data_IF_950217864085
#
_entry.id   IF_950217864085
#
_cell.length_a   1.000
_cell.length_b   1.000
_cell.length_c   1.000
_cell.angle_alpha   90.00
_cell.angle_beta   90.00
_cell.angle_gamma   90.00
#
_symmetry.space_group_name_H-M   'P 1'
#
loop_
_entity.id
_entity.type
_entity.pdbx_description
1 polymer ?
#
# COMPACT_ATOMS: atom_id res chain seq x y z
N UNK A 1 -17.00 -24.54 -4.43
CA UNK A 1 -18.05 -24.18 -4.78
C UNK A 1 -17.95 -23.38 -6.55
N UNK A 2 -19.01 -23.44 -7.14
CA UNK A 2 -19.55 -22.23 -8.41
C UNK A 2 -18.95 -20.91 -8.02
N UNK A 3 -18.72 -20.27 -8.68
CA UNK A 3 -18.58 -18.70 -8.47
C UNK A 3 -20.12 -17.94 -8.27
N UNK A 4 -20.59 -18.27 -9.21
CA UNK A 4 -22.31 -18.61 -8.64
C UNK A 4 -22.98 -18.73 -7.21
N UNK A 5 -22.30 -19.54 -6.67
CA UNK A 5 -22.87 -19.85 -5.53
C UNK A 5 -21.93 -19.05 -4.23
N UNK A 6 -20.71 -18.72 -4.61
CA UNK A 6 -20.06 -17.62 -3.70
C UNK A 6 -20.80 -16.24 -3.85
N UNK A 7 -20.95 -16.19 -4.82
CA UNK A 7 -21.79 -14.74 -5.11
C UNK A 7 -23.26 -14.49 -4.02
N UNK A 8 -23.67 -15.44 -4.68
CA UNK A 8 -25.39 -15.61 -3.61
C UNK A 8 -24.83 -15.43 -2.12
N UNK A 9 -24.12 -15.84 -1.92
CA UNK A 9 -23.12 -15.18 -0.03
C UNK A 9 -23.21 -13.96 0.18
N UNK A 10 -22.69 -13.25 -0.93
CA UNK A 10 -23.02 -11.60 -0.76
C UNK A 10 -24.06 -11.22 -1.21
N UNK A 11 -25.12 -11.51 -1.40
CA UNK A 11 -26.41 -11.59 -1.77
C UNK A 11 -27.06 -11.09 -3.02
N UNK A 12 -25.56 -10.89 -4.08
CA UNK A 12 -25.59 -10.91 -5.44
C UNK A 12 -26.22 -11.97 -6.17
N UNK A 13 -27.32 -11.71 -7.19
CA UNK A 13 -27.96 -12.53 -8.09
C UNK A 13 -27.10 -12.66 -9.27
N UNK A 14 -27.47 -13.83 -10.20
CA UNK A 14 -27.08 -13.99 -11.21
C UNK A 14 -26.79 -13.03 -12.43
N UNK A 15 -28.19 -12.51 -12.25
CA UNK A 15 -28.42 -11.21 -13.69
C UNK A 15 -27.65 -10.02 -12.90
N UNK A 16 -27.69 -9.63 -12.07
CA UNK A 16 -26.80 -8.40 -11.30
C UNK A 16 -25.40 -9.09 -12.22
N UNK A 17 -24.40 -10.02 -11.64
CA UNK A 17 -23.51 -10.51 -11.71
C UNK A 17 -23.31 -10.23 -13.29
N UNK A 18 -24.30 -11.01 -13.95
CA UNK A 18 -23.63 -10.73 -15.61
C UNK A 18 -23.71 -9.60 -15.97
N UNK A 19 -24.62 -8.56 -15.47
CA UNK A 19 -24.78 -7.16 -16.35
C UNK A 19 -23.61 -6.18 -15.44
N UNK A 20 -23.34 -6.69 -14.47
CA UNK A 20 -21.40 -6.25 -13.71
C UNK A 20 -20.31 -6.78 -14.75
N UNK A 21 -20.35 -7.89 -15.37
CA UNK A 21 -19.22 -8.70 -16.47
C UNK A 21 -19.29 -7.10 -17.34
N UNK A 22 -20.19 -7.47 -17.94
CA UNK A 22 -20.84 -6.90 -19.67
C UNK A 22 -20.42 -5.27 -19.26
N UNK A 23 -20.80 -4.68 -17.94
CA UNK A 23 -20.63 -3.11 -17.78
C UNK A 23 -19.26 -3.40 -17.19
N UNK A 24 -18.24 -4.03 -17.22
CA UNK A 24 -16.60 -4.10 -16.99
C UNK A 24 -16.55 -3.50 -15.63
N UNK A 25 -17.94 -3.76 -14.48
CA UNK A 25 -17.37 -3.06 -13.06
C UNK A 25 -17.02 -4.72 -12.19
N UNK A 26 -17.50 -5.53 -12.60
CA UNK A 26 -16.26 -7.29 -12.62
C UNK A 26 -15.47 -7.48 -13.95
N UNK A 27 -14.15 -7.97 -13.73
CA UNK A 27 -13.13 -8.21 -14.85
C UNK A 27 -12.67 -9.41 -14.35
N UNK A 28 -13.30 -10.60 -15.21
CA UNK A 28 -12.29 -11.78 -15.18
C UNK A 28 -10.55 -11.34 -15.20
N UNK A 29 -10.06 -11.91 -14.56
CA UNK A 29 -8.90 -12.06 -14.54
C UNK A 29 -8.03 -13.69 -14.13
N UNK A 30 -6.47 -13.70 -14.80
CA UNK A 30 -6.14 -15.02 -14.40
C UNK A 30 -4.62 -15.02 -13.94
N UNK A 31 -4.07 -15.67 -13.14
CA UNK A 31 -2.79 -16.19 -12.75
C UNK A 31 -2.72 -17.53 -12.67
N UNK A 32 -1.32 -17.93 -13.51
CA UNK A 32 -0.90 -19.35 -13.68
C UNK A 32 -2.41 -20.54 -13.79
N UNK A 33 -2.89 -19.98 -14.54
CA UNK A 33 -4.02 -21.06 -14.67
C UNK A 33 -5.72 -21.05 -13.63
N UNK A 34 -5.05 -19.95 -12.51
CA UNK A 34 -6.24 -19.72 -11.44
C UNK A 34 -7.31 -18.53 -12.09
N UNK A 35 -8.24 -18.51 -12.36
CA UNK A 35 -9.18 -17.67 -12.63
C UNK A 35 -9.44 -16.85 -11.05
N UNK A 36 -9.66 -15.84 -11.63
CA UNK A 36 -10.49 -14.70 -10.25
C UNK A 36 -11.01 -13.61 -10.77
N UNK A 37 -12.11 -12.96 -10.18
CA UNK A 37 -12.75 -11.58 -10.88
C UNK A 37 -12.54 -10.80 -9.46
N UNK A 38 -12.07 -9.46 -10.36
CA UNK A 38 -11.81 -8.08 -9.51
C UNK A 38 -12.91 -7.35 -9.47
N UNK A 39 -13.66 -6.64 -8.67
CA UNK A 39 -14.07 -5.51 -8.52
C UNK A 39 -13.49 -4.54 -8.53
N UNK A 40 -13.93 -3.77 -9.26
CA UNK A 40 -13.53 -2.72 -9.92
C UNK A 40 -14.50 -1.58 -9.82
N UNK A 41 -15.50 -1.51 -9.31
CA UNK A 41 -16.11 -0.70 -9.02
C UNK A 41 -17.51 -1.51 -8.90
N UNK A 42 -18.32 -1.14 -7.10
CA UNK A 42 -19.17 -1.35 -6.59
C UNK A 42 -20.17 -2.41 -7.15
N UNK A 43 -20.16 -3.29 -6.73
CA UNK A 43 -21.63 -4.46 -7.13
C UNK A 43 -22.34 -5.16 -6.03
N UNK A 44 -23.75 -4.54 -5.96
CA UNK A 44 -23.91 -4.87 -4.17
C UNK A 44 -23.28 -4.71 -3.38
N UNK A 45 -23.09 -5.23 -2.14
CA UNK A 45 -22.42 -4.96 -1.14
C UNK A 45 -20.81 -5.29 -1.49
N UNK A 46 -20.29 -5.77 -2.54
CA UNK A 46 -19.18 -5.74 -2.60
C UNK A 46 -18.62 -4.73 -3.00
N UNK A 47 -17.59 -4.53 -2.55
CA UNK A 47 -16.86 -2.74 -2.73
C UNK A 47 -15.42 -3.08 -3.68
N UNK A 48 -15.18 -1.99 -4.24
CA UNK A 48 -14.14 -1.71 -5.31
C UNK A 48 -13.11 -2.34 -4.62
N UNK A 49 -11.80 -3.37 -4.99
CA UNK A 49 -10.57 -3.99 -4.58
C UNK A 49 -11.20 -5.20 -3.79
N UNK A 50 -12.42 -5.53 -4.04
CA UNK A 50 -12.78 -6.88 -3.62
C UNK A 50 -12.25 -7.89 -4.95
N UNK A 51 -11.88 -9.21 -4.40
CA UNK A 51 -11.89 -10.62 -5.30
C UNK A 51 -12.38 -11.54 -4.61
N UNK A 52 -13.25 -12.07 -6.03
CA UNK A 52 -13.98 -13.03 -6.02
C UNK A 52 -13.41 -14.72 -6.80
N UNK A 53 -13.22 -15.31 -6.20
CA UNK A 53 -12.98 -16.91 -6.83
C UNK A 53 -13.75 -18.22 -6.52
N UNK A 54 -13.39 -19.08 -6.73
CA UNK A 54 -14.09 -20.42 -6.42
C UNK A 54 -13.90 -20.71 -5.04
N UNK A 55 -12.55 -20.44 -4.45
CA UNK A 55 -12.36 -20.79 -3.44
C UNK A 55 -12.98 -19.85 -2.14
N UNK A 56 -13.70 -19.01 -2.46
CA UNK A 56 -14.64 -18.12 -1.62
C UNK A 56 -14.34 -16.21 -2.14
N UNK A 57 -14.71 -15.33 -0.94
CA UNK A 57 -14.38 -13.45 -1.33
C UNK A 57 -13.57 -13.35 -0.18
N UNK A 58 -12.46 -12.59 -1.17
CA UNK A 58 -11.31 -11.79 -0.94
C UNK A 58 -11.81 -10.21 -0.42
N UNK A 59 -12.28 -9.70 0.66
CA UNK A 59 -13.04 -8.55 1.07
C UNK A 59 -12.03 -6.87 0.54
N UNK A 60 -12.31 -6.04 0.14
CA UNK A 60 -11.39 -5.12 -0.02
C UNK A 60 -10.71 -4.90 1.23
N UNK A 61 -9.91 -4.56 1.41
CA UNK A 61 -9.34 -3.86 2.59
C UNK A 61 -9.07 -2.23 2.62
N UNK A 62 -9.99 -1.75 3.51
CA UNK A 62 -10.51 -0.17 3.51
C UNK A 62 -9.37 0.28 4.05
N UNK A 63 -9.72 1.90 2.98
CA UNK A 63 -8.94 3.20 3.39
C UNK A 63 -8.77 3.81 5.13
N UNK A 64 -7.91 3.73 5.70
CA UNK A 64 -7.38 4.35 6.82
C UNK A 64 -7.47 5.51 6.72
N UNK A 65 -8.61 6.54 7.73
CA UNK A 65 -9.10 8.02 7.61
C UNK A 65 -7.32 8.27 8.43
N UNK A 66 -6.91 9.23 7.98
CA UNK A 66 -5.70 9.86 8.33
C UNK A 66 -6.20 11.57 9.52
N UNK A 67 -5.89 11.19 10.72
CA UNK A 67 -6.33 12.23 11.56
C UNK A 67 -5.20 13.84 11.47
N UNK A 68 -5.60 14.66 11.44
CA UNK A 68 -4.57 15.68 10.96
C UNK A 68 -4.15 16.50 12.70
N UNK A 69 -4.66 16.12 13.95
CA UNK A 69 -4.56 16.42 14.99
C UNK A 69 -4.34 15.45 15.63
N UNK A 70 -3.39 15.13 16.61
CA UNK A 70 -3.78 13.64 17.43
C UNK A 70 -4.60 13.73 18.04
N UNK A 71 -4.50 14.53 19.21
CA UNK A 71 -5.28 14.71 20.45
C UNK A 71 -7.03 14.34 19.75
N UNK A 72 -7.36 15.43 19.45
CA UNK A 72 -8.50 15.35 18.91
C UNK A 72 -9.21 14.42 17.91
N UNK A 73 -8.12 14.35 17.15
CA UNK A 73 -8.57 13.24 16.00
C UNK A 73 -8.67 11.47 16.90
N UNK A 74 -7.94 11.89 17.67
CA UNK A 74 -8.11 10.15 19.03
C UNK A 74 -9.47 10.53 19.83
N UNK A 75 -9.60 11.56 20.02
CA UNK A 75 -10.76 11.83 21.22
C UNK A 75 -12.31 11.60 20.37
N UNK A 76 -12.09 12.20 18.91
CA UNK A 76 -13.17 11.65 18.02
C UNK A 76 -13.61 10.36 17.73
N UNK A 77 -11.93 9.25 17.26
CA UNK A 77 -12.42 8.32 16.72
C UNK A 77 -12.93 7.21 17.90
N UNK A 78 -12.45 7.59 18.88
CA UNK A 78 -12.54 6.42 20.17
C UNK A 78 -13.01 6.76 21.09
N UNK A 79 -14.22 6.43 21.89
CA UNK A 79 -14.50 6.55 23.34
C UNK A 79 -14.29 5.47 23.91
N UNK A 80 -13.67 4.06 23.56
CA UNK A 80 -12.71 2.98 23.98
C UNK A 80 -11.86 2.83 24.10
N UNK A 81 -10.60 1.42 24.77
CA UNK A 81 -9.56 1.83 24.39
C UNK A 81 -9.11 1.02 22.61
N UNK A 82 -7.86 1.61 22.49
CA UNK A 82 -7.56 0.83 21.05
C UNK A 82 -6.04 0.63 21.24
N UNK A 83 -5.75 0.05 20.15
CA UNK A 83 -4.47 -0.71 19.94
C UNK A 83 -3.58 0.86 18.88
N UNK A 84 -2.06 0.52 19.35
CA UNK A 84 -1.04 1.65 18.39
C UNK A 84 -0.37 0.11 17.88
N UNK A 85 -0.36 0.74 16.96
CA UNK A 85 0.35 0.07 15.93
C UNK A 85 1.19 0.81 15.00
N UNK A 86 2.82 0.61 14.38
CA UNK A 86 3.37 1.43 13.52
C UNK A 86 2.95 1.19 12.03
N UNK A 87 2.93 2.06 11.45
CA UNK A 87 2.44 2.47 10.01
C UNK A 87 3.66 2.09 9.33
N UNK A 88 4.26 1.33 8.61
CA UNK A 88 5.21 0.93 7.44
C UNK A 88 4.47 1.52 6.31
N UNK A 89 6.10 2.01 6.01
CA UNK A 89 5.75 2.61 4.30
C UNK A 89 6.25 1.72 3.25
N UNK A 90 5.07 1.09 2.85
CA UNK A 90 5.18 -0.05 1.61
C UNK A 90 4.02 0.34 0.73
N UNK A 91 3.71 -1.56 0.25
CA UNK A 91 2.57 -1.19 -0.48
C UNK A 91 1.91 -2.78 0.00
N UNK A 92 0.95 -2.51 0.30
CA UNK A 92 -0.68 -3.18 1.08
C UNK A 92 -0.59 -5.21 0.28
N UNK A 93 -0.43 -5.66 0.89
CA UNK A 93 -0.89 -6.92 0.17
C UNK A 93 -1.99 -7.78 1.28
N UNK A 94 -2.42 -8.90 0.40
CA UNK A 94 -3.16 -9.83 0.79
C UNK A 94 -3.12 -11.34 0.74
N UNK A 95 -2.11 -12.10 1.45
CA UNK A 95 -2.09 -13.73 1.16
C UNK A 95 -2.75 -14.12 1.92
N UNK A 96 -3.17 -15.26 0.61
CA UNK A 96 -4.65 -15.78 1.10
C UNK A 96 -4.51 -17.38 0.14
N UNK A 97 -4.87 -18.62 0.20
CA UNK A 97 -4.80 -19.56 -0.57
C UNK A 97 -5.91 -19.93 -1.45
N UNK A 98 -5.98 -20.51 -2.89
CA UNK A 98 -6.79 -19.98 -3.66
C UNK A 98 -6.32 -21.29 -4.84
N UNK A 99 -7.55 -22.27 -4.77
CA UNK A 99 -7.32 -23.50 -5.58
C UNK A 99 -5.71 -24.20 -4.87
N UNK A 100 -5.58 -24.63 -4.19
CA UNK A 100 -4.28 -24.59 -3.35
C UNK A 100 -2.98 -24.16 -3.63
N UNK A 101 -2.71 -23.02 -3.91
CA UNK A 101 -1.93 -22.12 -4.16
C UNK A 101 -2.50 -21.02 -3.53
N UNK A 102 -1.17 -20.46 -2.95
CA UNK A 102 -0.94 -19.08 -2.24
C UNK A 102 -0.67 -18.36 -3.12
N UNK A 103 -1.41 -17.48 -2.80
CA UNK A 103 -1.14 -16.22 -4.30
C UNK A 103 -1.34 -14.54 -2.70
N UNK A 104 -0.80 -13.90 -3.75
CA UNK A 104 -0.70 -12.53 -2.71
C UNK A 104 -1.21 -11.31 -3.66
N UNK A 105 -2.27 -11.05 -3.14
CA UNK A 105 -3.16 -9.62 -4.05
C UNK A 105 -2.80 -7.93 -3.91
N UNK A 106 -2.60 -7.25 -4.13
CA UNK A 106 -2.48 -5.80 -3.88
C UNK A 106 -4.03 -5.34 -3.83
N UNK A 107 -3.84 -4.14 -3.05
CA UNK A 107 -5.25 -3.58 -3.21
C UNK A 107 -6.07 -3.02 -4.39
N UNK A 108 -5.05 -3.05 -5.51
CA UNK A 108 -5.80 -3.06 -6.70
C UNK A 108 -6.53 -4.32 -7.29
N UNK A 109 -6.82 -5.42 -6.34
CA UNK A 109 -7.24 -6.34 -6.43
C UNK A 109 -6.61 -7.21 -7.61
N UNK A 110 -5.06 -6.95 -8.15
CA UNK A 110 -4.40 -7.87 -8.68
C UNK A 110 -3.70 -9.14 -7.96
N UNK A 111 -3.52 -10.07 -8.75
CA UNK A 111 -2.21 -10.59 -7.93
C UNK A 111 -0.82 -10.16 -8.44
N UNK A 112 0.02 -9.96 -7.42
CA UNK A 112 1.24 -10.07 -7.30
C UNK A 112 2.28 -10.78 -7.61
N UNK A 113 2.75 -10.63 -8.91
CA UNK A 113 3.89 -11.75 -9.30
C UNK A 113 5.10 -11.71 -8.56
N UNK A 114 5.45 -10.63 -8.25
CA UNK A 114 6.65 -10.15 -6.91
C UNK A 114 6.33 -10.73 -5.99
N UNK A 115 5.52 -10.12 -4.84
CA UNK A 115 5.14 -10.36 -3.60
C UNK A 115 4.32 -11.83 -3.64
N UNK A 116 4.33 -12.35 -4.71
CA UNK A 116 3.50 -14.12 -4.90
C UNK A 116 4.88 -15.14 -4.70
N UNK A 117 6.15 -14.86 -5.39
CA UNK A 117 7.70 -15.17 -5.90
C UNK A 117 8.00 -15.12 -4.40
N UNK A 118 7.73 -13.88 -3.57
CA UNK A 118 8.93 -13.49 -2.79
C UNK A 118 7.89 -14.22 -1.21
N UNK A 119 6.67 -14.94 -1.58
CA UNK A 119 6.12 -15.44 0.18
C UNK A 119 7.17 -16.23 0.49
N UNK A 120 8.43 -17.09 0.01
CA UNK A 120 8.85 -17.98 0.64
C UNK A 120 9.63 -17.34 1.66
N UNK A 121 9.94 -15.93 1.20
CA UNK A 121 11.31 -15.32 2.33
C UNK A 121 10.54 -14.89 3.13
N UNK A 122 9.07 -14.65 3.26
CA UNK A 122 8.50 -13.51 4.71
C UNK A 122 7.90 -14.67 5.41
N UNK A 123 7.70 -15.75 5.56
CA UNK A 123 7.03 -16.55 6.31
C UNK A 123 6.80 -18.49 5.86
N UNK A 124 6.78 -19.05 6.89
CA UNK A 124 6.49 -20.17 6.51
C UNK A 124 4.47 -20.44 6.20
N UNK A 125 4.51 -19.84 5.14
CA UNK A 125 2.86 -19.49 4.29
C UNK A 125 2.12 -21.34 4.32
N UNK A 126 2.84 -21.94 4.01
CA UNK A 126 2.58 -23.83 3.57
C UNK A 126 2.01 -24.14 5.12
N UNK A 127 2.94 -23.89 6.05
CA UNK A 127 2.23 -24.46 7.40
C UNK A 127 1.26 -23.46 7.88
N UNK A 128 1.03 -22.11 7.63
CA UNK A 128 0.13 -21.27 8.20
C UNK A 128 -1.49 -21.61 7.36
N UNK A 129 -1.47 -21.98 5.88
CA UNK A 129 -3.03 -22.01 5.21
C UNK A 129 -2.96 -23.44 4.97
N UNK A 130 -2.37 -24.53 5.59
CA UNK A 130 -2.30 -25.79 6.28
C UNK A 130 -3.58 -26.05 7.17
N UNK A 131 -3.50 -25.32 8.39
CA UNK A 131 -4.21 -25.49 9.44
C UNK A 131 -5.19 -24.31 9.37
N UNK A 132 -5.13 -23.25 8.64
CA UNK A 132 -5.61 -22.10 8.38
C UNK A 132 -6.40 -20.98 6.93
N UNK A 133 -6.73 -22.53 6.23
CA UNK A 133 -7.43 -22.40 4.87
C UNK A 133 -8.24 -21.21 4.36
N UNK A 134 -8.77 -20.71 5.48
CA UNK A 134 -10.12 -19.79 5.14
C UNK A 134 -9.51 -18.59 5.91
N UNK A 135 -8.39 -18.10 6.00
CA UNK A 135 -7.58 -17.13 6.78
C UNK A 135 -6.95 -16.40 5.57
N UNK A 136 -6.46 -15.12 5.78
CA UNK A 136 -6.45 -14.18 4.75
C UNK A 136 -5.12 -13.62 5.65
N UNK A 137 -3.94 -13.38 5.58
CA UNK A 137 -2.86 -12.34 6.07
C UNK A 137 -2.77 -10.92 5.47
N UNK A 138 -3.22 -9.70 5.91
CA UNK A 138 -2.74 -8.40 5.77
C UNK A 138 -2.00 -8.27 6.15
N UNK A 139 -0.46 -7.63 4.86
CA UNK A 139 0.15 -6.56 5.55
C UNK A 139 1.16 -5.97 4.99
N UNK A 140 1.79 -5.18 4.72
CA UNK A 140 2.80 -4.19 4.17
C UNK A 140 4.48 -4.90 3.92
N UNK A 141 4.50 -4.91 1.95
CA UNK A 141 5.93 -5.24 1.60
C UNK A 141 6.58 -3.75 1.40
N UNK A 142 8.24 -3.82 2.17
CA UNK A 142 8.94 -2.61 2.26
C UNK A 142 9.81 -2.73 2.12
N UNK A 143 10.83 -2.27 1.64
CA UNK A 143 12.44 -1.91 1.25
C UNK A 143 12.73 -1.43 -0.24
N UNK A 144 13.95 -1.14 -0.17
CA UNK A 144 14.36 -0.49 -1.30
C UNK A 144 14.17 -1.63 -2.61
N UNK A 145 14.43 -2.68 -2.36
CA UNK A 145 13.76 -3.30 -3.83
C UNK A 145 12.52 -4.17 -4.01
N UNK A 146 11.51 -2.70 -3.47
CA UNK A 146 10.24 -3.01 -3.80
C UNK A 146 9.60 -2.42 -5.03
N UNK A 147 8.87 -3.20 -6.17
CA UNK A 147 8.59 -2.63 -7.29
C UNK A 147 7.70 -1.71 -6.99
N UNK A 148 7.18 -0.87 -6.30
CA UNK A 148 5.68 0.15 -6.69
C UNK A 148 6.67 1.35 -6.05
N UNK A 149 7.76 1.25 -5.16
CA UNK A 149 7.55 2.77 -4.04
C UNK A 149 8.89 3.00 -4.50
N UNK A 150 9.68 4.20 -4.68
CA UNK A 150 11.23 4.43 -4.66
C UNK A 150 11.15 4.85 -3.33
N UNK A 151 10.54 4.97 -1.81
CA UNK A 151 11.71 4.88 -0.94
C UNK A 151 11.11 3.67 0.24
N UNK A 152 11.93 3.68 0.93
CA UNK A 152 11.72 2.42 1.71
C UNK A 152 12.17 2.84 3.36
N UNK A 153 11.33 2.43 4.33
CA UNK A 153 11.45 2.95 5.53
C UNK A 153 13.26 2.96 6.03
N UNK A 154 13.94 3.56 6.41
CA UNK A 154 14.96 3.46 6.75
C UNK A 154 15.95 2.08 7.49
N UNK A 155 14.84 1.51 8.32
CA UNK A 155 15.35 0.42 9.01
C UNK A 155 15.38 -0.79 8.40
N UNK A 156 14.89 -0.81 6.97
CA UNK A 156 14.73 -1.90 6.08
C UNK A 156 15.68 -2.06 5.59
N UNK A 157 16.83 -2.65 5.73
CA UNK A 157 18.26 -2.77 4.91
C UNK A 157 18.21 -4.01 4.31
N UNK A 158 17.20 -4.72 4.12
CA UNK A 158 17.26 -5.86 3.37
C UNK A 158 16.84 -5.14 1.98
N UNK A 159 16.96 -6.13 1.17
CA UNK A 159 16.04 -5.80 -0.27
C UNK A 159 14.90 -5.42 -0.38
N UNK A 160 13.38 -6.91 0.24
CA UNK A 160 12.26 -6.12 0.94
C UNK A 160 11.72 -7.11 2.50
N UNK A 161 11.58 -6.79 3.26
CA UNK A 161 10.76 -7.35 3.75
C UNK A 161 9.12 -7.19 4.08
N UNK A 162 8.31 -7.96 5.28
CA UNK A 162 7.54 -8.13 4.97
C UNK A 162 6.32 -7.95 6.30
N UNK A 163 5.16 -6.94 6.65
CA UNK A 163 5.41 -6.60 7.83
C UNK A 163 3.39 -6.60 8.11
N UNK A 164 3.16 -8.03 8.67
CA UNK A 164 1.82 -8.36 8.94
C UNK A 164 1.16 -7.26 9.79
N UNK A 165 -0.07 -7.35 9.58
CA UNK A 165 -1.47 -6.09 10.70
C UNK A 165 -2.38 -6.20 10.80
N UNK A 166 -2.56 -7.34 10.08
CA UNK A 166 -4.32 -8.06 10.06
C UNK A 166 -4.15 -9.14 9.49
N UNK A 167 -5.64 -9.93 9.95
CA UNK A 167 -5.86 -11.16 9.49
C UNK A 167 -7.20 -10.93 9.30
N UNK A 168 -7.58 -11.72 8.36
CA UNK A 168 -9.11 -11.80 7.90
C UNK A 168 -9.23 -13.13 7.79
N UNK A 169 -11.05 -13.26 7.48
CA UNK A 169 -11.54 -14.33 7.28
C UNK A 169 -12.03 -14.33 5.89
N UNK A 170 -12.00 -15.44 4.78
CA UNK A 170 -12.70 -15.36 3.77
C UNK A 170 -14.11 -15.25 3.74
N UNK A 171 -14.63 -15.01 2.45
CA UNK A 171 -16.61 -14.91 2.76
C UNK A 171 -17.01 -14.10 4.16
N UNK A 172 -15.91 -13.29 4.45
CA UNK A 172 -16.37 -11.97 5.94
C UNK A 172 -15.74 -11.02 5.79
N UNK A 173 -16.64 -9.95 5.96
CA UNK A 173 -15.88 -8.16 6.59
C UNK A 173 -15.58 -8.46 7.50
N UNK A 174 -16.34 -9.42 8.61
CA UNK A 174 -16.09 -9.29 9.94
C UNK A 174 -14.74 -9.38 10.39
N UNK A 175 -14.25 -8.51 11.30
CA UNK A 175 -12.81 -8.36 12.18
C UNK A 175 -12.38 -9.55 13.40
N UNK A 176 -10.95 -10.13 13.13
CA UNK A 176 -10.95 -10.62 13.57
C UNK A 176 -10.52 -10.43 15.21
N UNK A 177 -10.58 -10.28 16.52
CA UNK A 177 -10.10 -9.91 17.95
C UNK A 177 -8.49 -9.24 17.67
N UNK A 178 -8.02 -8.68 18.19
CA UNK A 178 -6.97 -8.02 17.97
C UNK A 178 -6.02 -8.79 19.10
N UNK A 179 -5.98 -9.90 20.26
CA UNK A 179 -5.31 -10.62 20.98
C UNK A 179 -5.31 -11.76 19.78
N UNK A 180 -6.85 -12.60 19.28
CA UNK A 180 -6.41 -14.09 18.61
C UNK A 180 -5.81 -13.74 17.08
N UNK A 181 -5.28 -12.06 16.53
CA UNK A 181 -4.66 -11.92 15.53
C UNK A 181 -2.95 -12.26 16.02
N UNK A 182 -2.91 -11.42 17.04
CA UNK A 182 -1.55 -11.76 17.62
C UNK A 182 -0.90 -12.76 18.42
N UNK A 183 -1.68 -13.52 19.04
CA UNK A 183 -1.60 -15.04 18.92
C UNK A 183 -1.23 -15.62 17.35
N UNK A 184 -2.49 -15.60 17.05
CA UNK A 184 -1.74 -16.16 15.50
C UNK A 184 -0.35 -15.70 14.29
N UNK A 185 -0.40 -14.75 14.75
CA UNK A 185 1.20 -13.89 14.23
C UNK A 185 2.39 -14.57 14.95
N UNK A 186 2.19 -14.71 16.52
CA UNK A 186 2.83 -15.16 17.32
C UNK A 186 3.58 -16.56 17.06
N UNK A 187 2.40 -17.63 17.53
CA UNK A 187 2.69 -18.83 17.00
C UNK A 187 2.78 -19.43 15.76
N UNK A 188 2.58 -18.84 14.60
CA UNK A 188 3.29 -19.18 13.21
C UNK A 188 4.88 -18.48 12.79
N UNK A 189 4.78 -17.57 14.21
CA UNK A 189 6.18 -16.43 13.58
C UNK A 189 6.32 -15.66 12.93
N UNK A 190 4.81 -14.93 11.93
CA UNK A 190 4.85 -14.12 11.50
C UNK A 190 5.50 -12.60 11.27
N UNK A 191 6.06 -12.21 10.92
CA UNK A 191 6.78 -10.69 10.59
C UNK A 191 5.69 -10.30 10.84
N UNK A 192 5.67 -9.00 12.24
CA UNK A 192 4.16 -8.17 12.06
C UNK A 192 4.95 -6.67 12.21
N UNK A 193 4.09 -5.75 11.88
CA UNK A 193 4.47 -4.57 12.37
C UNK A 193 4.84 -4.43 13.80
N UNK A 194 5.60 -3.22 14.57
CA UNK A 194 6.05 -3.06 15.62
C UNK A 194 4.68 -2.65 16.50
N UNK A 195 4.41 -3.34 17.19
CA UNK A 195 3.26 -3.42 18.50
C UNK A 195 3.20 -2.68 19.84
N UNK A 196 2.93 -1.28 20.15
CA UNK A 196 2.90 -0.24 20.99
C UNK A 196 2.06 -0.33 22.10
N UNK A 197 1.05 -1.40 22.22
CA UNK A 197 0.11 -1.65 23.18
C UNK A 197 -1.16 -1.21 23.05
N UNK A 198 -1.59 -1.00 24.23
CA UNK A 198 -3.17 -0.78 24.71
C UNK A 198 -3.26 0.41 25.14
N UNK A 199 -4.19 1.55 24.36
CA UNK A 199 -4.25 2.92 25.08
C UNK A 199 -5.79 3.36 25.30
N UNK A 200 -6.00 4.26 26.03
CA UNK A 200 -7.54 4.83 26.36
C UNK A 200 -7.36 6.48 25.39
N UNK A 201 -8.42 7.17 25.29
CA UNK A 201 -8.75 8.56 24.69
C UNK A 201 -7.46 9.56 25.82
N UNK A 202 -7.02 9.01 26.69
CA UNK A 202 -6.49 9.96 27.60
C UNK A 202 -5.05 9.88 27.54
N UNK A 203 -4.29 8.53 26.97
CA UNK A 203 -3.12 8.67 26.84
C UNK A 203 -1.99 9.14 26.04
N UNK A 204 -2.41 10.62 25.38
CA UNK A 204 -1.95 11.34 24.16
C UNK A 204 -0.23 11.77 24.94
N UNK A 205 -0.09 12.31 26.15
CA UNK A 205 1.28 12.34 26.22
C UNK A 205 2.15 10.87 26.09
N UNK A 206 1.70 9.77 26.16
CA UNK A 206 2.67 8.64 26.01
C UNK A 206 2.86 8.29 24.47
N UNK A 207 1.27 8.53 23.79
CA UNK A 207 1.65 8.47 22.66
C UNK A 207 2.27 9.39 21.61
N UNK A 208 2.24 10.50 22.05
CA UNK A 208 3.23 11.20 21.77
C UNK A 208 4.75 11.59 21.86
N UNK A 209 5.03 10.66 23.16
CA UNK A 209 6.64 10.20 22.91
C UNK A 209 6.81 9.05 22.08
N UNK A 210 6.11 8.07 21.73
CA UNK A 210 6.02 6.73 20.63
C UNK A 210 6.36 7.67 19.66
N UNK A 211 5.51 9.03 19.25
CA UNK A 211 5.28 9.36 17.88
C UNK A 211 6.91 10.28 18.04
N UNK A 212 7.45 10.64 18.43
CA UNK A 212 8.75 11.01 18.85
C UNK A 212 9.86 10.62 18.60
N UNK A 213 9.73 9.14 19.02
CA UNK A 213 11.21 8.02 18.35
C UNK A 213 10.77 7.57 17.48
N UNK A 214 9.87 7.65 16.68
CA UNK A 214 9.35 7.10 15.19
C UNK A 214 9.86 8.05 14.26
N UNK A 215 9.54 9.76 14.72
CA UNK A 215 10.00 10.69 13.90
C UNK A 215 11.33 10.43 14.17
N UNK A 216 12.24 10.16 15.08
CA UNK A 216 13.72 10.14 14.80
C UNK A 216 14.45 8.74 13.99
N UNK A 217 13.61 7.81 14.51
CA UNK A 217 13.93 6.78 13.59
C UNK A 217 13.54 7.14 11.90
N UNK A 218 12.60 7.94 11.68
CA UNK A 218 12.35 7.83 9.97
C UNK A 218 11.22 6.86 9.67
N UNK A 219 10.20 6.79 10.82
CA UNK A 219 9.19 6.27 10.41
C UNK A 219 8.03 6.89 9.80
N UNK A 220 7.32 6.07 9.37
CA UNK A 220 6.22 6.80 9.09
C UNK A 220 4.77 7.08 9.72
N UNK A 221 4.80 6.60 10.91
CA UNK A 221 3.78 6.94 11.93
C UNK A 221 3.00 5.98 12.81
N UNK A 222 2.05 6.12 13.30
CA UNK A 222 1.03 5.15 13.68
C UNK A 222 -0.28 4.63 13.44
N UNK A 223 -0.65 3.60 13.28
CA UNK A 223 -2.21 3.17 12.97
C UNK A 223 -2.66 2.42 14.28
N UNK A 224 -4.08 3.35 14.56
CA UNK A 224 -5.28 3.39 15.99
C UNK A 224 -5.77 2.21 15.15
N UNK A 225 -6.04 1.09 16.04
CA UNK A 225 -7.10 0.01 15.94
C UNK A 225 -8.31 -0.07 16.92
N UNK A 226 -9.38 0.00 16.51
CA UNK A 226 -10.38 -0.12 17.98
C UNK A 226 -10.47 -1.67 18.29
N UNK A 227 -10.94 -1.38 19.80
CA UNK A 227 -11.38 -2.76 19.99
C UNK A 227 -12.51 -2.77 20.34
N UNK A 228 -13.62 -2.05 19.91
CA UNK A 228 -15.03 -2.07 19.39
C UNK A 228 -14.93 -2.02 17.76
N UNK A 229 -15.85 -2.98 17.53
CA UNK A 229 -16.32 -2.85 15.74
C UNK A 229 -17.11 -1.61 15.16
N UNK A 230 -18.05 -0.95 16.55
CA UNK A 230 -18.70 0.60 16.16
C UNK A 230 -17.44 1.34 15.78
N UNK A 231 -16.21 1.63 16.49
CA UNK A 231 -15.07 2.53 16.04
C UNK A 231 -13.93 2.49 14.57
N UNK A 232 -13.89 3.14 14.19
CA UNK A 232 -13.10 3.03 13.04
C UNK A 232 -11.52 3.40 13.62
N UNK A 233 -10.57 2.31 12.26
CA UNK A 233 -9.34 2.70 12.44
C UNK A 233 -9.27 3.80 11.92
N UNK A 234 -7.78 4.62 12.69
CA UNK A 234 -7.13 5.93 11.96
C UNK A 234 -6.03 5.81 11.68
N UNK A 235 -5.24 6.51 11.43
CA UNK A 235 -3.91 7.04 11.25
C UNK A 235 -3.30 8.32 11.55
N UNK A 236 -2.22 8.48 12.16
CA UNK A 236 -1.17 9.58 12.54
C UNK A 236 -0.27 9.60 11.70
N UNK A 237 0.34 10.47 11.22
CA UNK A 237 1.49 10.08 10.10
C UNK A 237 2.54 11.42 10.35
N UNK A 238 4.11 11.00 10.88
CA UNK A 238 5.29 12.23 11.22
C UNK A 238 4.87 13.29 9.71
N UNK A 239 5.77 14.55 10.28
CA UNK A 239 5.84 15.65 8.99
C UNK A 239 7.02 14.55 8.55
N UNK A 240 8.21 13.88 9.00
CA UNK A 240 8.98 13.79 8.11
C UNK A 240 8.97 12.78 7.23
N UNK A 241 7.71 11.67 7.23
CA UNK A 241 6.89 10.87 6.09
C UNK A 241 6.14 11.84 4.99
N UNK A 242 5.43 13.00 5.40
CA UNK A 242 5.00 13.70 4.64
C UNK A 242 5.99 14.36 3.48
N UNK A 243 7.03 15.07 4.41
CA UNK A 243 8.39 15.08 3.00
C UNK A 243 8.87 14.16 2.42
N UNK A 244 8.41 13.23 2.87
CA UNK A 244 9.15 12.02 1.66
C UNK A 244 8.21 11.86 0.79
N UNK A 245 7.26 11.80 1.31
CA UNK A 245 5.98 11.58 0.46
C UNK A 245 5.90 12.82 -0.84
N UNK A 246 6.15 13.62 -0.94
CA UNK A 246 6.39 14.87 -1.36
C UNK A 246 7.69 15.15 -2.53
N UNK A 247 9.01 14.13 -1.77
CA UNK A 247 9.98 13.93 -2.31
C UNK A 247 9.96 13.15 -3.70
N UNK A 248 9.22 12.28 -3.46
CA UNK A 248 8.96 10.98 -4.41
C UNK A 248 7.77 11.67 -5.44
N UNK A 249 6.86 12.35 -5.19
CA UNK A 249 5.97 12.19 -5.64
C UNK A 249 5.92 13.54 -6.66
N UNK A 250 6.96 14.72 -6.59
CA UNK A 250 6.76 15.88 -6.56
C UNK A 250 7.16 16.20 -8.28
N UNK A 251 7.97 14.98 -8.85
CA UNK A 251 8.75 15.22 -10.36
C UNK A 251 7.51 14.39 -11.07
N UNK A 252 6.43 13.90 -10.38
CA UNK A 252 5.28 13.81 -10.90
C UNK A 252 3.83 14.24 -10.67
N UNK A 253 4.10 15.63 -10.10
CA UNK A 253 2.86 16.98 -9.56
C UNK A 253 1.86 16.50 -10.47
N UNK A 254 1.65 16.86 -11.69
CA UNK A 254 0.61 16.68 -12.75
C UNK A 254 0.04 15.61 -12.48
N UNK A 255 0.36 13.60 -12.17
CA UNK A 255 -0.48 13.05 -12.54
C UNK A 255 -1.22 12.81 -11.03
N UNK A 256 -0.81 13.42 -9.70
CA UNK A 256 -1.79 13.91 -8.46
C UNK A 256 -2.31 14.71 -8.16
N UNK A 257 -3.76 14.28 -7.94
CA UNK A 257 -4.69 15.43 -7.44
C UNK A 257 -3.86 16.60 -6.48
N UNK A 258 -4.16 17.91 -6.24
CA UNK A 258 -3.56 19.01 -5.88
C UNK A 258 -3.94 18.64 -4.04
N UNK A 259 -4.61 17.86 -3.87
CA UNK A 259 -5.04 18.22 -2.72
C UNK A 259 -4.20 16.90 -2.08
N UNK A 260 -3.15 16.20 -2.56
CA UNK A 260 -2.25 15.26 -2.34
C UNK A 260 -0.99 16.15 -1.58
N UNK A 261 -1.15 16.98 -2.33
CA UNK A 261 0.36 18.06 -1.99
C UNK A 261 0.06 19.10 -1.11
N UNK A 262 -1.06 19.82 -0.62
CA UNK A 262 -2.11 20.40 0.08
C UNK A 262 -1.88 19.28 1.17
N UNK A 263 -2.80 18.42 1.61
CA UNK A 263 -2.94 17.68 2.79
C UNK A 263 -1.47 17.30 3.30
N UNK A 264 -1.01 17.09 3.11
CA UNK A 264 0.74 16.89 3.40
C UNK A 264 1.33 17.87 3.99
N UNK A 265 1.62 18.58 2.81
CA UNK A 265 1.68 20.55 4.12
C UNK A 265 0.97 20.99 4.96
N UNK A 266 -0.39 20.83 4.89
CA UNK A 266 -1.09 21.12 6.19
C UNK A 266 -0.39 20.34 7.25
N UNK A 267 -0.54 18.70 7.17
CA UNK A 267 0.11 17.84 8.24
C UNK A 267 0.90 18.15 8.96
N UNK A 268 2.37 18.32 7.71
CA UNK A 268 3.24 19.26 8.67
C UNK A 268 3.30 20.08 9.22
N UNK A 269 2.54 20.66 9.70
CA UNK A 269 2.27 22.30 10.00
C UNK A 269 1.90 22.20 10.99
N UNK A 270 0.40 20.98 10.64
CA UNK A 270 -0.30 20.44 12.09
C UNK A 270 0.60 19.56 13.23
N UNK A 271 1.81 19.13 12.49
CA UNK A 271 2.78 18.54 13.31
C UNK A 271 3.53 19.74 14.03
N UNK A 272 4.13 20.05 13.64
CA UNK A 272 5.05 21.49 14.27
C UNK A 272 4.55 22.37 14.72
N UNK A 273 3.04 22.23 15.10
CA UNK A 273 2.09 23.17 16.21
C UNK A 273 1.49 22.37 17.71
N UNK A 274 1.25 21.23 16.89
CA UNK A 274 1.11 20.27 18.49
C UNK A 274 2.30 19.63 19.15
N UNK A 275 3.31 19.62 18.38
CA UNK A 275 4.48 19.29 18.97
C UNK A 275 5.41 20.56 19.74
N UNK A 276 5.16 21.74 19.66
CA UNK A 276 6.04 22.56 19.75
C UNK A 276 6.66 23.30 19.22
N UNK A 277 6.57 22.46 17.67
CA UNK A 277 8.09 22.57 17.21
C UNK A 277 8.17 24.16 16.00
N UNK A 278 9.05 24.91 16.36
CA UNK A 278 9.60 26.31 15.12
C UNK A 278 9.31 25.46 13.74
N UNK A 279 8.99 26.67 13.09
CA UNK A 279 8.73 26.92 11.51
C UNK A 279 10.38 27.56 11.51
N UNK A 280 11.65 27.05 11.69
CA UNK A 280 12.76 27.39 11.30
C UNK A 280 13.04 26.84 9.77
N UNK A 281 14.36 27.62 9.82
CA UNK A 281 14.98 28.23 8.41
C UNK A 281 15.48 26.05 7.87
N UNK A 282 15.49 25.37 8.76
CA UNK A 282 16.04 23.82 8.17
C UNK A 282 14.90 22.83 8.00
N UNK A 283 13.50 23.24 8.45
CA UNK A 283 12.15 23.03 8.09
C UNK A 283 11.78 23.31 6.45
N UNK A 284 12.04 24.64 6.25
CA UNK A 284 11.59 25.03 5.22
C UNK A 284 12.13 24.84 4.05
N UNK A 285 13.98 24.66 4.03
CA UNK A 285 14.55 24.30 2.99
C UNK A 285 14.37 23.04 2.93
N UNK A 286 14.24 21.70 4.08
CA UNK A 286 13.48 20.10 3.61
C UNK A 286 12.33 20.16 2.83
N UNK A 287 11.20 21.11 3.53
CA UNK A 287 9.92 21.47 2.24
C UNK A 287 10.21 22.16 0.53
N UNK A 288 11.29 22.69 0.59
CA UNK A 288 11.47 23.50 -0.93
C UNK A 288 12.43 21.96 -1.29
N UNK A 289 13.20 21.37 -0.77
CA UNK A 289 13.71 20.67 -1.33
C UNK A 289 13.01 19.56 -2.02
N UNK A 290 11.70 19.05 -0.85
CA UNK A 290 10.93 18.04 -1.47
C UNK A 290 9.95 18.22 -2.07
N UNK A 291 9.84 19.36 -2.42
CA UNK A 291 8.44 19.94 -3.48
C UNK A 291 9.26 20.55 -4.63
N UNK A 292 10.10 20.75 -4.20
CA UNK A 292 10.78 22.07 -6.04
C UNK A 292 11.98 21.33 -6.72
N UNK A 293 12.93 20.42 -5.77
CA UNK A 293 14.24 19.75 -6.35
C UNK A 293 13.36 18.82 -7.43
N UNK A 294 12.64 17.85 -6.85
CA UNK A 294 12.02 16.49 -8.05
C UNK A 294 11.77 17.33 -9.47
N UNK A 295 10.89 18.29 -9.39
CA UNK A 295 9.61 18.86 -10.51
C UNK A 295 11.19 19.09 -11.12
N UNK A 296 11.94 19.99 -10.59
CA UNK A 296 13.16 21.25 -11.30
C UNK A 296 13.82 20.02 -12.07
N UNK A 297 14.32 18.57 -11.41
CA UNK A 297 15.20 18.34 -12.63
C UNK A 297 14.16 17.27 -13.48
N UNK A 298 12.92 17.44 -13.50
CA UNK A 298 12.03 16.45 -14.47
C UNK A 298 11.88 18.01 -15.59
N UNK A 299 11.95 19.32 -15.53
CA UNK A 299 11.98 20.59 -16.07
C UNK A 299 12.74 20.22 -16.72
N UNK A 300 14.28 20.30 -16.45
CA UNK A 300 15.51 20.27 -16.52
C UNK A 300 15.49 19.07 -17.94
N UNK A 301 15.12 17.72 -17.38
CA UNK A 301 15.08 16.75 -18.16
C UNK A 301 14.32 16.90 -19.49
N UNK A 302 13.23 17.41 -19.47
CA UNK A 302 12.05 17.80 -20.64
C UNK A 302 12.41 18.99 -21.39
N UNK A 303 13.71 20.18 -20.69
CA UNK A 303 14.32 20.84 -21.67
C UNK A 303 15.15 20.41 -22.66
N UNK A 304 16.10 19.30 -21.89
CA UNK A 304 17.15 18.45 -22.43
C UNK A 304 16.95 17.75 -23.45
N UNK A 305 15.11 17.44 -24.16
CA UNK A 305 14.65 16.12 -24.76
C UNK A 305 14.68 15.04 -23.90
N UNK A 306 15.27 14.51 -22.78
CA UNK A 306 14.80 13.22 -22.04
C UNK A 306 13.55 13.09 -21.42
N UNK A 307 13.38 11.97 -21.23
CA UNK A 307 11.91 11.33 -20.23
C UNK A 307 12.39 11.49 -19.67
N UNK A 308 11.80 11.97 -18.53
CA UNK A 308 11.05 11.39 -17.49
C UNK A 308 10.97 10.28 -17.06
N UNK A 309 12.24 9.91 -16.02
CA UNK A 309 12.01 8.07 -16.00
C UNK A 309 12.34 7.93 -14.22
N UNK A 310 11.87 7.08 -13.55
CA UNK A 310 12.34 6.38 -12.42
C UNK A 310 12.45 5.14 -12.69
N UNK A 311 13.90 4.87 -12.03
CA UNK A 311 15.02 3.62 -11.84
C UNK A 311 14.18 2.43 -10.49
N UNK A 312 14.00 1.19 -10.51
CA UNK A 312 13.50 0.40 -9.86
C UNK A 312 15.10 -0.94 -9.86
N UNK A 313 15.08 -1.36 -8.69
CA UNK A 313 16.07 -2.72 -8.78
C UNK A 313 14.87 -3.59 -7.91
N UNK A 314 15.12 -4.61 -8.13
CA UNK A 314 14.35 -6.19 -7.42
C UNK A 314 14.83 -7.45 -7.54
N UNK A 315 15.00 -8.54 -6.56
CA UNK A 315 15.25 -9.78 -6.66
C UNK A 315 13.90 -10.85 -6.97
N UNK A 316 13.89 -11.47 -7.47
CA UNK A 316 13.09 -12.91 -7.91
C UNK A 316 13.80 -14.13 -7.38
N UNK A 317 13.06 -15.39 -6.78
CA UNK A 317 13.24 -16.44 -6.56
C UNK A 317 13.42 -17.27 -7.94
N UNK A 318 12.37 -17.07 -8.90
CA UNK A 318 12.06 -17.65 -10.53
C UNK A 318 11.74 -16.84 -11.54
N UNK A 319 12.83 -17.17 -12.57
CA UNK A 319 12.55 -16.59 -13.55
C UNK A 319 11.71 -16.04 -14.55
N UNK A 320 10.35 -16.97 -14.22
CA UNK A 320 9.22 -16.84 -14.96
C UNK A 320 8.59 -15.70 -14.41
N UNK A 321 8.43 -15.64 -13.55
CA UNK A 321 7.88 -14.46 -12.34
C UNK A 321 8.02 -12.75 -12.65
N UNK A 322 9.36 -12.92 -13.33
CA UNK A 322 10.03 -11.73 -13.85
C UNK A 322 8.96 -11.16 -15.40
N UNK A 323 8.56 -12.03 -16.30
CA UNK A 323 8.05 -11.67 -17.25
C UNK A 323 6.29 -11.61 -16.96
N UNK A 324 5.74 -12.47 -15.95
CA UNK A 324 4.28 -12.27 -15.25
C UNK A 324 4.43 -11.08 -14.40
N UNK A 325 5.59 -10.44 -14.14
CA UNK A 325 5.57 -8.65 -13.53
C UNK A 325 5.11 -7.86 -14.44
N UNK A 326 6.01 -7.86 -15.65
CA UNK A 326 5.90 -6.97 -17.15
C UNK A 326 4.70 -6.88 -17.26
N UNK A 327 4.05 -8.59 -17.61
CA UNK A 327 2.86 -8.18 -17.90
C UNK A 327 1.82 -8.17 -17.24
N UNK A 328 1.61 -8.20 -15.71
CA UNK A 328 0.97 -6.98 -14.44
C UNK A 328 1.34 -5.58 -14.76
N UNK A 329 2.26 -4.81 -15.37
CA UNK A 329 2.75 -3.44 -15.49
C UNK A 329 1.54 -2.97 -17.05
N UNK A 330 1.95 -3.85 -17.49
CA UNK A 330 1.15 -3.52 -19.00
C UNK A 330 -0.40 -3.89 -18.66
N UNK A 331 -0.81 -4.95 -18.11
CA UNK A 331 -2.74 -4.76 -17.37
C UNK A 331 -2.47 -2.85 -16.93
N UNK A 332 -1.59 -3.17 -15.83
CA UNK A 332 -2.04 -1.70 -14.67
C UNK A 332 -1.79 -0.33 -15.80
N UNK A 333 -1.47 -0.82 -17.25
CA UNK A 333 -1.29 0.52 -17.80
C UNK A 333 0.59 1.56 -17.42
N UNK A 334 1.25 0.79 -16.37
CA UNK A 334 2.69 1.29 -16.14
C UNK A 334 3.18 0.89 -17.55
N UNK A 335 4.08 2.27 -18.00
CA UNK A 335 5.31 2.37 -18.99
C UNK A 335 6.24 1.35 -18.80
N UNK A 336 6.86 0.02 -18.52
CA UNK A 336 7.77 -0.20 -17.53
C UNK A 336 9.05 -1.16 -18.99
N UNK A 337 10.15 -0.80 -18.32
CA UNK A 337 10.74 -1.72 -19.15
C UNK A 337 11.75 -2.30 -18.60
N UNK A 338 12.52 -3.66 -19.19
CA UNK A 338 13.59 -4.12 -18.63
C UNK A 338 14.76 -3.26 -18.87
N UNK A 339 15.76 -3.47 -17.95
CA UNK A 339 17.01 -2.47 -18.32
C UNK A 339 18.01 -3.97 -18.01
N UNK A 340 18.37 -4.41 -16.98
CA UNK A 340 18.86 -5.90 -16.64
C UNK A 340 18.46 -7.06 -15.99
N UNK A 341 18.63 -7.80 -16.32
CA UNK A 341 18.42 -9.11 -16.00
C UNK A 341 19.72 -10.26 -15.35
N UNK A 342 19.70 -10.42 -14.50
CA UNK A 342 21.08 -11.09 -14.34
C UNK A 342 20.73 -12.06 -13.33
N UNK A 343 21.46 -13.54 -13.71
CA UNK A 343 21.17 -14.63 -12.31
C UNK A 343 22.66 -14.17 -11.15
N UNK A 344 22.30 -14.35 -10.09
CA UNK A 344 23.42 -13.85 -9.20
C UNK A 344 23.06 -15.15 -7.94
N UNK A 345 23.88 -16.33 -7.89
CA UNK A 345 23.45 -17.36 -6.76
C UNK A 345 22.38 -17.84 -7.16
N UNK A 346 21.27 -17.85 -6.33
CA UNK A 346 20.09 -18.43 -6.55
C UNK A 346 18.88 -17.51 -6.86
N UNK A 347 19.04 -16.85 -7.06
CA UNK A 347 18.48 -15.74 -7.35
C UNK A 347 18.08 -14.85 -8.82
N UNK A 348 17.63 -14.35 -9.22
CA UNK A 348 17.42 -13.36 -10.27
C UNK A 348 17.68 -12.02 -10.27
N UNK A 349 18.47 -10.92 -10.21
CA UNK A 349 18.45 -9.60 -10.48
C UNK A 349 17.87 -9.22 -10.90
N UNK A 350 16.95 -7.89 -11.07
CA UNK A 350 16.10 -7.57 -11.93
C UNK A 350 16.18 -5.81 -12.06
N UNK A 351 16.54 -5.08 -13.02
CA UNK A 351 16.74 -3.32 -13.00
C UNK A 351 15.65 -3.17 -14.01
N UNK A 352 14.70 -2.27 -14.25
CA UNK A 352 13.51 -1.74 -14.82
C UNK A 352 13.50 -0.33 -14.98
N UNK A 353 13.32 0.79 -15.91
CA UNK A 353 12.46 1.88 -15.82
C UNK A 353 11.32 1.83 -16.28
N UNK A 354 10.06 3.25 -15.07
CA UNK A 354 9.06 3.71 -15.40
C UNK A 354 9.27 5.02 -16.28
N UNK A 355 8.49 4.88 -17.35
CA UNK A 355 8.35 6.00 -17.69
C UNK A 355 7.15 7.05 -17.77
N UNK A 356 7.00 8.19 -17.28
CA UNK A 356 5.97 9.45 -16.62
C UNK A 356 5.72 9.64 -17.46
N UNK A 357 4.73 9.12 -18.57
CA UNK A 357 4.53 9.86 -20.17
C UNK A 357 3.63 11.06 -19.72
N UNK A 358 2.55 10.76 -18.56
CA UNK A 358 1.53 12.26 -18.78
C UNK A 358 2.26 13.38 -17.54
N UNK A 359 3.49 12.97 -17.14
CA UNK A 359 4.26 14.26 -16.99
C UNK A 359 4.94 15.02 -17.91
N UNK A 360 5.71 13.95 -18.40
CA UNK A 360 6.57 14.75 -19.27
C UNK A 360 5.86 15.32 -20.48
N UNK A 361 4.59 14.96 -20.69
CA UNK A 361 3.57 15.53 -22.03
C UNK A 361 3.39 16.90 -21.70
N UNK A 362 2.56 16.94 -20.23
CA UNK A 362 2.51 18.09 -20.15
C UNK A 362 3.40 19.44 -19.58
N UNK A 363 4.59 18.60 -19.38
CA UNK A 363 5.75 19.88 -19.02
C UNK A 363 6.07 19.97 -20.48
N UNK A 364 6.04 19.14 -21.15
CA UNK A 364 6.74 19.21 -22.65
C UNK A 364 6.19 20.46 -23.57
N UNK A 365 4.52 20.54 -23.38
CA UNK A 365 3.69 21.31 -24.20
C UNK A 365 4.20 22.50 -23.24
N UNK A 366 3.97 22.97 -21.81
CA UNK A 366 4.29 24.15 -21.04
C UNK A 366 6.07 24.99 -21.71
N UNK A 367 6.74 24.14 -22.16
CA UNK A 367 8.18 24.24 -22.76
C UNK A 367 8.00 24.49 -23.72
N UNK A 368 6.89 24.04 -24.98
CA UNK A 368 6.88 24.43 -26.63
C UNK A 368 5.63 25.12 -26.39
N UNK A 369 5.46 26.39 -25.21
CA UNK A 369 5.06 27.36 -25.30
C UNK A 369 3.44 27.59 -25.35
N UNK A 370 2.79 26.61 -24.98
CA UNK A 370 1.41 26.40 -25.27
C UNK A 370 0.99 26.75 -24.08
N UNK A 371 -0.26 27.82 -23.58
CA UNK A 371 -0.35 28.49 -22.75
C UNK A 371 -1.68 28.17 -22.05
N UNK A 372 -1.39 27.88 -20.58
CA UNK A 372 -2.68 27.70 -19.53
C UNK A 372 -3.53 28.44 -18.99
N UNK A 373 -4.56 28.26 -18.28
CA UNK A 373 -5.46 29.33 -18.13
C UNK A 373 -5.98 28.61 -16.78
N UNK A 374 -5.28 29.85 -15.74
CA UNK A 374 -5.31 29.24 -14.20
C UNK A 374 -6.93 29.54 -13.66
#
# INVERSE_FOLDING_TARGET
>A
MSVLEIISMAKITESLWNESLEGHSVIPDEFDGITYYRIVKKVGELKKGTVVTDSGIIYDFPRIARIMHLENGIKQAFSNPFYAEEKVDGYNVRIVKVQGHVLAFTRGCYVCPFSTDRLVDFFDYDNFFKENPDLIVCGEIAGPENPYNGESPPYVTEDVSFFAFDIRIKNSDRQIPMEKRYKLFDEYKIPTVKRFGKFIPSDIKDIKKYIQDLKEKGCEGLVFKPTEPSEKTVKYVTAGSCMRDMKVTSQLMTEYQAEFFTNRMLRSLFYLVEHDLPLNKGFLEKAGEALLQPLYESVKKVAGGEMITERFKMRFNKEENIKKLFDHFHKCKVDASLVRQEKIGQHWHVEYIRRCFPSYEMLQKHWDGHSHFD
#
